data_IF_555387467877
#
_entry.id   IF_555387467877
#
_cell.length_a   1.000
_cell.length_b   1.000
_cell.length_c   1.000
_cell.angle_alpha   90.00
_cell.angle_beta   90.00
_cell.angle_gamma   90.00
#
_symmetry.space_group_name_H-M   'P 1'
#
loop_
_entity.id
_entity.type
_entity.pdbx_description
1 polymer ?
#
# COMPACT_ATOMS: atom_id res chain seq x y z
N UNK A 1 21.55 -9.70 8.77
CA UNK A 1 20.82 -10.07 7.63
C UNK A 1 20.56 -8.77 6.79
N UNK A 2 21.14 -8.60 5.49
CA UNK A 2 20.98 -7.10 4.96
C UNK A 2 19.41 -7.04 4.51
N UNK A 3 19.08 -5.65 4.97
CA UNK A 3 17.87 -5.49 4.60
C UNK A 3 16.94 -5.33 3.09
N UNK A 4 18.16 -5.38 2.10
CA UNK A 4 17.97 -5.67 0.79
C UNK A 4 17.76 -6.63 0.83
N UNK A 5 18.14 -8.02 1.09
CA UNK A 5 18.18 -9.07 0.72
C UNK A 5 17.02 -9.57 1.32
N UNK A 6 16.74 -9.49 2.49
CA UNK A 6 15.75 -9.94 3.19
C UNK A 6 14.07 -9.51 2.17
N UNK A 7 14.23 -8.20 1.88
CA UNK A 7 13.11 -7.55 0.94
C UNK A 7 12.90 -8.22 -0.22
N UNK A 8 14.45 -8.52 -0.98
CA UNK A 8 14.36 -9.18 -2.53
C UNK A 8 14.16 -10.83 -2.37
N UNK A 9 14.62 -11.10 -1.08
CA UNK A 9 13.94 -12.64 -0.51
C UNK A 9 12.43 -12.93 -0.50
N UNK A 10 11.68 -11.70 0.18
CA UNK A 10 10.35 -11.94 0.28
C UNK A 10 9.54 -12.08 -0.67
N UNK A 11 9.77 -10.57 -1.27
CA UNK A 11 8.90 -9.77 -2.20
C UNK A 11 8.69 -11.78 -2.96
N UNK A 12 6.84 -11.38 -3.24
CA UNK A 12 6.34 -12.03 -3.94
C UNK A 12 5.96 -13.59 -3.81
N UNK A 13 6.17 -14.19 -1.65
CA UNK A 13 5.79 -15.38 -1.38
C UNK A 13 4.46 -14.91 -0.49
N UNK A 14 3.39 -15.63 -0.84
CA UNK A 14 2.59 -16.05 -0.11
C UNK A 14 2.19 -17.56 -0.39
N UNK A 15 1.88 -18.17 1.20
CA UNK A 15 1.32 -19.12 1.63
C UNK A 15 2.41 -20.30 1.04
N UNK A 16 3.88 -20.07 1.33
CA UNK A 16 4.70 -21.02 0.74
C UNK A 16 5.34 -20.80 -0.70
N UNK A 17 4.29 -19.83 -1.77
CA UNK A 17 4.62 -20.04 -3.16
C UNK A 17 5.01 -18.75 -3.22
N UNK A 18 6.21 -18.91 -4.10
CA UNK A 18 6.46 -17.53 -4.77
C UNK A 18 5.71 -16.83 -5.86
N UNK A 19 5.84 -15.55 -5.53
CA UNK A 19 4.80 -14.81 -6.76
C UNK A 19 5.74 -13.78 -7.61
N UNK A 20 5.68 -13.79 -8.44
CA UNK A 20 6.44 -12.83 -9.23
C UNK A 20 5.32 -10.84 -9.17
N UNK A 21 6.40 -10.06 -8.57
CA UNK A 21 5.56 -8.46 -7.99
C UNK A 21 6.10 -7.97 -8.88
N UNK A 22 5.05 -7.40 -9.57
CA UNK A 22 5.61 -5.71 -11.07
C UNK A 22 5.09 -4.55 -9.87
N UNK A 23 5.76 -3.71 -10.65
CA UNK A 23 5.52 -2.32 -10.26
C UNK A 23 5.68 -2.17 -8.67
N UNK A 24 7.28 -2.35 -8.19
CA UNK A 24 7.28 -1.91 -6.90
C UNK A 24 8.31 -1.31 -6.71
N UNK A 25 8.80 -0.02 -5.99
CA UNK A 25 9.32 0.72 -5.58
C UNK A 25 10.24 0.58 -4.42
N UNK A 26 11.47 0.39 -4.29
CA UNK A 26 12.46 0.42 -3.09
C UNK A 26 12.91 1.75 -3.27
N UNK A 27 11.95 2.38 -1.78
CA UNK A 27 12.86 3.54 -1.33
C UNK A 27 13.72 3.52 0.02
N UNK A 28 14.72 4.67 0.17
CA UNK A 28 15.00 5.17 1.63
C UNK A 28 14.56 5.43 2.39
N UNK A 29 14.08 4.99 3.59
CA UNK A 29 13.02 5.91 4.56
C UNK A 29 13.39 6.06 6.02
N UNK A 30 13.34 6.90 6.57
CA UNK A 30 13.08 7.05 8.11
C UNK A 30 12.49 6.84 8.96
N UNK A 31 12.48 5.22 9.19
CA UNK A 31 11.32 4.63 9.73
C UNK A 31 11.10 5.17 11.44
N UNK A 32 10.14 5.57 12.03
CA UNK A 32 9.56 5.83 13.21
C UNK A 32 8.93 4.88 13.69
N UNK A 33 9.09 4.37 14.51
CA UNK A 33 7.53 3.05 15.42
C UNK A 33 7.08 4.60 16.29
N UNK A 34 5.91 4.99 15.63
CA UNK A 34 4.98 5.97 16.06
C UNK A 34 3.96 5.94 17.68
N UNK A 35 4.09 6.56 18.90
CA UNK A 35 3.62 6.39 19.43
C UNK A 35 1.90 6.24 19.53
N UNK A 36 1.30 5.38 20.50
CA UNK A 36 -0.14 4.92 20.21
C UNK A 36 -1.33 5.97 20.24
N UNK A 37 -0.44 7.14 21.13
CA UNK A 37 -1.86 8.16 21.18
C UNK A 37 -1.70 9.18 20.10
N UNK A 38 -0.65 9.26 19.13
CA UNK A 38 -0.32 9.87 18.14
C UNK A 38 -1.08 9.18 16.90
N UNK A 39 -0.72 7.52 17.00
CA UNK A 39 -1.38 6.87 15.89
C UNK A 39 -2.78 6.57 15.78
N UNK A 40 -3.68 6.61 17.44
CA UNK A 40 -5.14 6.55 17.13
C UNK A 40 -5.35 8.04 16.55
N UNK A 41 -4.64 9.11 16.86
CA UNK A 41 -5.21 10.37 15.77
C UNK A 41 -5.35 10.39 14.49
N UNK A 42 -4.30 9.74 14.06
CA UNK A 42 -3.84 9.51 12.29
C UNK A 42 -5.10 8.56 12.16
N UNK A 43 -5.44 7.14 13.11
CA UNK A 43 -6.13 6.44 12.49
C UNK A 43 -7.62 6.86 12.17
N UNK A 44 -7.97 7.97 13.29
CA UNK A 44 -9.39 8.71 13.50
C UNK A 44 -9.42 9.43 11.96
N UNK A 45 -8.29 10.42 11.76
CA UNK A 45 -8.35 10.64 10.38
C UNK A 45 -8.67 10.27 9.70
N UNK A 46 -7.58 9.44 9.21
CA UNK A 46 -7.54 8.22 7.91
C UNK A 46 -9.53 8.19 7.78
N UNK A 47 -10.24 7.11 8.66
CA UNK A 47 -11.45 6.31 8.57
C UNK A 47 -12.33 7.45 8.69
N UNK A 48 -11.99 8.78 8.95
CA UNK A 48 -13.34 9.59 8.76
C UNK A 48 -13.13 10.28 7.58
N UNK A 49 -12.44 11.11 6.94
CA UNK A 49 -11.97 11.68 5.90
C UNK A 49 -11.00 11.48 5.35
N UNK A 50 -9.76 11.13 5.11
CA UNK A 50 -9.08 10.65 4.29
C UNK A 50 -9.28 9.69 3.15
N UNK A 51 -9.70 8.67 3.99
CA UNK A 51 -9.45 7.34 2.70
C UNK A 51 -11.08 7.91 2.02
N UNK A 52 -12.40 8.20 2.21
CA UNK A 52 -13.18 8.84 1.52
C UNK A 52 -12.33 9.97 0.21
N UNK A 53 -11.79 10.52 0.77
CA UNK A 53 -11.53 11.53 0.00
C UNK A 53 -10.53 10.93 -1.00
N UNK A 54 -9.76 10.25 -0.34
CA UNK A 54 -8.48 9.54 -1.43
C UNK A 54 -9.84 8.83 -2.90
N UNK A 55 -10.45 8.34 -2.28
CA UNK A 55 -11.55 7.41 -3.19
C UNK A 55 -11.95 7.88 -3.89
N UNK A 56 -12.56 9.08 -3.56
CA UNK A 56 -13.58 10.04 -4.68
C UNK A 56 -12.41 10.28 -5.73
N UNK A 57 -11.34 11.17 -5.09
CA UNK A 57 -10.28 11.52 -6.00
C UNK A 57 -9.73 10.45 -7.10
N UNK A 58 -9.59 9.57 -6.37
CA UNK A 58 -9.26 7.95 -7.66
C UNK A 58 -9.95 7.70 -8.49
N UNK A 59 -11.47 7.58 -8.39
CA UNK A 59 -12.38 7.54 -9.15
C UNK A 59 -12.56 8.43 -10.41
N UNK A 60 -12.07 9.84 -10.65
CA UNK A 60 -12.19 10.38 -11.40
C UNK A 60 -11.12 10.48 -12.21
N UNK A 61 -9.79 9.52 -12.01
CA UNK A 61 -8.89 9.31 -13.13
C UNK A 61 -9.02 8.71 -14.00
N UNK A 62 -8.29 8.59 -15.20
CA UNK A 62 -8.32 7.92 -16.77
C UNK A 62 -7.94 6.42 -16.12
N UNK A 63 -7.11 6.08 -14.90
CA UNK A 63 -6.86 4.65 -14.50
C UNK A 63 -7.48 3.75 -13.90
N UNK A 64 -8.30 4.90 -12.63
CA UNK A 64 -9.50 3.99 -12.30
C UNK A 64 -11.12 3.62 -13.56
N UNK A 65 -11.13 4.55 -14.25
CA UNK A 65 -12.18 4.34 -15.65
C UNK A 65 -11.53 2.89 -16.06
N UNK A 66 -10.33 2.86 -16.66
CA UNK A 66 -9.77 1.61 -17.30
C UNK A 66 -9.83 0.45 -16.43
N UNK A 67 -10.13 0.62 -15.46
CA UNK A 67 -9.58 -0.68 -14.35
C UNK A 67 -10.83 -1.15 -13.83
N UNK A 68 -11.88 -0.50 -13.40
CA UNK A 68 -13.09 -0.44 -12.56
C UNK A 68 -14.56 -0.39 -13.40
N UNK A 69 -15.45 -1.28 -13.11
CA UNK A 69 -16.78 -1.41 -13.81
C UNK A 69 -17.42 -0.35 -13.43
N UNK A 70 -18.39 0.05 -13.66
CA UNK A 70 -19.38 1.27 -13.61
C UNK A 70 -20.04 1.06 -11.74
N UNK A 71 -20.39 -0.26 -11.65
CA UNK A 71 -20.56 -0.45 -10.29
C UNK A 71 -19.26 0.18 -9.26
N UNK A 72 -18.16 -0.60 -9.33
CA UNK A 72 -17.02 -0.15 -8.38
C UNK A 72 -16.90 1.62 -8.57
N UNK A 73 -16.96 1.94 -9.68
CA UNK A 73 -16.54 3.41 -10.06
C UNK A 73 -17.46 4.21 -9.19
N UNK A 74 -18.96 3.66 -9.06
CA UNK A 74 -19.80 4.56 -8.20
C UNK A 74 -19.53 3.90 -6.88
N UNK A 75 -19.27 3.28 -6.36
CA UNK A 75 -19.01 2.94 -4.71
C UNK A 75 -17.14 4.07 -4.69
N UNK A 76 -16.53 3.58 -5.32
CA UNK A 76 -15.39 5.06 -5.12
C UNK A 76 -16.17 6.42 -5.30
N UNK A 77 -16.67 6.61 -5.97
CA UNK A 77 -17.40 8.04 -5.84
C UNK A 77 -18.29 8.34 -4.77
N UNK A 78 -18.58 7.51 -3.84
CA UNK A 78 -19.37 7.71 -2.46
C UNK A 78 -18.70 7.46 -1.32
N UNK A 79 -16.77 7.42 -1.67
CA UNK A 79 -15.96 7.48 -1.04
C UNK A 79 -15.80 5.82 -0.11
N UNK A 80 -16.37 4.62 -0.81
CA UNK A 80 -15.97 3.29 -0.33
C UNK A 80 -15.17 2.66 -1.40
N UNK A 81 -14.75 1.48 -0.90
CA UNK A 81 -13.80 0.37 -1.83
C UNK A 81 -14.70 -0.22 -2.61
N UNK A 82 -14.26 -0.43 -4.22
CA UNK A 82 -14.42 -1.37 -4.94
C UNK A 82 -13.72 -2.20 -4.30
N UNK A 83 -14.67 -4.19 -5.01
CA UNK A 83 -15.05 -5.50 -4.05
C UNK A 83 -13.54 -5.58 -4.44
N UNK A 84 -12.67 -6.34 -3.11
CA UNK A 84 -11.64 -7.11 -3.45
C UNK A 84 -10.93 -6.53 -3.13
N UNK A 85 -11.05 -4.41 -2.78
CA UNK A 85 -9.89 -3.93 -2.68
C UNK A 85 -9.51 -2.96 -1.12
N UNK A 86 -8.42 -2.81 -0.88
CA UNK A 86 -8.46 -1.93 0.39
C UNK A 86 -7.61 -0.78 0.22
N UNK A 87 -7.78 0.27 0.86
CA UNK A 87 -6.76 1.05 0.62
C UNK A 87 -6.02 1.23 1.72
N UNK A 88 -3.86 1.35 1.49
CA UNK A 88 -3.56 1.10 2.03
C UNK A 88 -2.25 2.00 2.43
N UNK A 89 -1.66 2.30 3.57
CA UNK A 89 -0.41 2.92 3.63
C UNK A 89 0.76 2.77 2.90
N UNK A 90 1.46 3.21 1.95
CA UNK A 90 2.89 2.70 1.26
C UNK A 90 3.33 3.02 2.59
N UNK A 91 4.02 3.18 3.34
CA UNK A 91 4.59 3.61 5.29
C UNK A 91 3.52 3.68 5.70
N UNK A 92 3.09 2.86 6.91
CA UNK A 92 1.93 2.66 7.36
C UNK A 92 1.91 3.53 8.86
N UNK A 93 1.29 4.23 9.52
CA UNK A 93 0.71 4.82 10.50
C UNK A 93 1.58 4.98 11.82
N UNK A 94 2.08 3.26 11.75
CA UNK A 94 2.78 2.73 12.82
C UNK A 94 3.91 3.16 12.71
N UNK A 95 4.43 3.12 11.43
CA UNK A 95 6.13 3.09 11.34
C UNK A 95 6.10 4.41 10.77
N UNK A 96 5.70 5.42 11.02
CA UNK A 96 6.05 6.84 10.96
C UNK A 96 5.23 7.59 9.35
N UNK A 97 4.49 6.74 9.13
CA UNK A 97 4.07 7.03 7.59
C UNK A 97 2.70 8.45 7.54
N UNK A 98 2.76 8.64 6.86
CA UNK A 98 1.12 9.88 6.58
C UNK A 98 -0.27 9.38 5.77
N UNK A 99 -1.10 10.33 6.18
CA UNK A 99 -2.14 10.66 5.37
C UNK A 99 -2.37 11.06 3.82
N UNK A 100 -0.87 11.23 3.69
CA UNK A 100 -0.48 12.13 2.43
C UNK A 100 -1.50 11.17 1.27
N UNK A 101 -1.71 12.08 0.38
CA UNK A 101 -2.15 10.89 -0.91
C UNK A 101 -1.30 9.75 -1.62
N UNK A 102 -0.16 10.72 -1.43
CA UNK A 102 1.20 10.50 -1.93
C UNK A 102 1.95 8.94 -1.07
N UNK A 103 1.04 9.09 0.09
CA UNK A 103 1.44 7.37 0.73
C UNK A 103 0.07 6.41 0.96
N UNK A 104 -0.90 6.58 -0.12
CA UNK A 104 -1.86 5.88 -0.16
C UNK A 104 -1.74 5.10 -1.31
N UNK A 105 -2.93 4.33 -1.47
CA UNK A 105 -2.69 3.24 -2.76
C UNK A 105 -3.50 2.53 -2.46
N UNK A 106 -4.78 2.26 -3.73
CA UNK A 106 -5.65 1.21 -3.84
C UNK A 106 -5.37 0.24 -4.23
N UNK A 107 -5.10 -1.16 -3.17
CA UNK A 107 -4.33 -1.81 -3.35
C UNK A 107 -5.45 -3.60 -3.41
N UNK A 108 -5.35 -4.26 -3.83
CA UNK A 108 -5.93 -5.76 -4.24
C UNK A 108 -5.98 -6.66 -2.86
N UNK A 109 -6.70 -6.69 -2.45
CA UNK A 109 -6.33 -7.75 -1.13
C UNK A 109 -5.71 -8.99 -1.01
N UNK A 110 -6.18 -9.65 -2.41
CA UNK A 110 -5.19 -11.27 -2.41
C UNK A 110 -4.58 -11.42 -3.47
N UNK A 111 -3.20 -11.08 -3.62
CA UNK A 111 -2.44 -11.92 -2.70
C UNK A 111 -1.65 -10.84 -2.13
N UNK A 112 -1.88 -9.50 -2.58
CA UNK A 112 -0.92 -8.50 -2.39
C UNK A 112 -1.03 -7.47 -1.72
N UNK A 113 -2.08 -6.96 -1.01
CA UNK A 113 -2.17 -6.65 0.56
C UNK A 113 -1.65 -6.97 1.76
N UNK A 114 -1.74 -8.55 1.71
CA UNK A 114 -0.91 -9.25 2.47
C UNK A 114 0.74 -9.40 2.45
N UNK A 115 0.57 -9.78 1.08
CA UNK A 115 2.33 -9.57 0.89
C UNK A 115 3.16 -8.10 1.50
N UNK A 116 2.29 -7.02 1.08
CA UNK A 116 3.43 -6.12 1.26
C UNK A 116 3.45 -6.06 2.86
N UNK A 117 2.08 -5.92 3.93
CA UNK A 117 1.94 -6.14 4.65
C UNK A 117 2.77 -6.88 5.68
N UNK A 118 2.70 -8.76 5.39
CA UNK A 118 3.98 -9.31 5.89
C UNK A 118 5.31 -8.80 5.76
N UNK A 119 5.81 -8.22 4.61
CA UNK A 119 7.06 -7.75 4.27
C UNK A 119 7.44 -6.42 5.39
N UNK A 120 6.53 -5.60 5.40
CA UNK A 120 7.25 -4.22 6.48
C UNK A 120 6.80 -4.46 7.78
N UNK A 121 5.62 -5.76 8.00
CA UNK A 121 5.95 -6.33 9.61
C UNK A 121 7.71 -6.89 9.74
N UNK A 122 8.17 -7.61 8.53
CA UNK A 122 9.45 -8.47 9.05
C UNK A 122 10.59 -7.11 9.41
N UNK A 123 10.56 -6.32 8.26
CA UNK A 123 11.31 -4.55 8.44
C UNK A 123 11.67 -4.45 9.79
N UNK A 124 10.16 -4.12 10.38
CA UNK A 124 9.78 -3.34 11.01
C UNK A 124 10.11 -4.18 12.40
N UNK A 125 10.07 -5.77 12.77
CA UNK A 125 10.30 -6.09 13.79
C UNK A 125 11.58 -6.07 14.88
N UNK A 126 11.24 -5.67 15.50
CA UNK A 126 12.10 -5.25 17.05
C UNK A 126 12.03 -3.77 16.78
N UNK A 127 11.75 -3.28 16.33
CA UNK A 127 12.26 -1.52 16.90
C UNK A 127 10.96 -1.26 17.88
N UNK A 128 11.44 -0.24 18.67
CA UNK A 128 10.70 0.34 20.06
C UNK A 128 10.24 1.24 19.46
N UNK A 129 9.13 1.75 19.93
CA UNK A 129 8.71 3.05 20.05
C UNK A 129 9.61 4.40 20.38
N UNK A 130 10.06 5.24 19.65
CA UNK A 130 10.32 7.09 19.51
C UNK A 130 11.85 6.06 19.21
N UNK A 131 11.96 4.67 18.58
CA UNK A 131 13.34 4.74 17.74
C UNK A 131 13.08 4.97 16.76
N UNK A 132 14.50 5.22 16.09
CA UNK A 132 14.62 5.61 14.49
C UNK A 132 15.71 4.89 13.71
N UNK A 133 15.69 4.39 12.52
CA UNK A 133 16.25 3.76 11.82
C UNK A 133 15.94 4.14 10.30
N UNK A 134 17.36 4.53 9.62
CA UNK A 134 17.02 4.80 8.34
C UNK A 134 16.87 3.34 7.61
N UNK A 135 15.95 2.56 6.84
CA UNK A 135 15.84 1.37 6.35
C UNK A 135 15.70 1.58 4.47
N UNK A 136 15.72 0.53 4.16
CA UNK A 136 14.96 0.29 2.59
C UNK A 136 13.70 0.42 3.15
N UNK A 137 12.99 0.41 2.09
CA UNK A 137 11.37 0.27 1.93
C UNK A 137 10.68 0.11 0.85
N UNK A 138 10.03 -1.36 0.93
CA UNK A 138 9.60 -1.82 -0.68
C UNK A 138 8.05 -1.41 -0.76
N UNK A 139 7.48 -0.62 -1.32
CA UNK A 139 5.98 0.19 -1.61
C UNK A 139 5.73 -0.14 -2.75
N UNK A 140 3.75 -0.48 -2.99
CA UNK A 140 3.10 -0.58 -4.43
C UNK A 140 3.60 0.98 -5.03
N UNK A 141 3.68 0.91 -6.31
CA UNK A 141 4.03 1.89 -7.47
C UNK A 141 2.75 2.37 -7.69
N UNK A 142 2.85 3.84 -7.47
CA UNK A 142 1.41 4.32 -7.94
C UNK A 142 0.36 4.20 -7.40
N UNK A 143 -0.92 5.33 -7.27
CA UNK A 143 -1.91 4.97 -6.79
C UNK A 143 -3.22 3.80 -6.80
N UNK A 144 -3.45 2.51 -7.92
CA UNK A 144 -3.65 1.65 -7.91
C UNK A 144 -2.74 0.10 -8.23
N UNK A 145 -3.22 -0.53 -7.47
CA UNK A 145 -1.78 -2.03 -7.21
C UNK A 145 -2.85 -3.26 -7.34
N UNK A 146 -2.79 -4.16 -7.90
CA UNK A 146 -1.38 -4.08 -9.23
C UNK A 146 -1.21 -3.42 -10.43
N UNK A 147 -0.23 -3.14 -10.77
CA UNK A 147 -0.52 -1.80 -12.38
C UNK A 147 -1.07 -2.50 -13.11
N UNK A 148 -1.77 -1.98 -13.76
CA UNK A 148 -2.04 -2.04 -15.06
C UNK A 148 -1.36 -2.79 -16.25
N UNK A 149 -1.71 -3.89 -16.53
CA UNK A 149 -0.63 -4.41 -17.56
C UNK A 149 -1.42 -3.74 -19.03
N UNK A 150 0.01 -3.54 -19.68
CA UNK A 150 -0.06 -3.23 -21.18
C UNK A 150 -0.73 -3.89 -22.05
N UNK A 151 -1.97 -3.81 -22.57
CA UNK A 151 -2.45 -4.35 -23.54
C UNK A 151 -1.49 -5.13 -24.67
N UNK A 152 -0.54 -4.66 -24.79
CA UNK A 152 0.51 -5.14 -25.53
C UNK A 152 1.23 -6.27 -25.17
N UNK A 153 1.19 -6.21 -23.42
CA UNK A 153 1.55 -7.44 -22.79
C UNK A 153 0.91 -9.07 -23.03
N UNK A 154 -0.61 -8.53 -23.31
CA UNK A 154 -1.51 -9.56 -23.55
C UNK A 154 -1.61 -10.41 -24.88
N UNK A 155 -1.03 -9.73 -25.98
CA UNK A 155 -0.73 -10.26 -27.20
C UNK A 155 0.45 -11.51 -27.65
N UNK A 156 1.18 -11.30 -26.52
CA UNK A 156 2.45 -12.13 -26.50
C UNK A 156 2.13 -13.68 -26.36
#
# INVERSE_FOLDING_TARGET
>A
VDTYTEINSYLGKLRGQQKLLDGIDIIEIIYIKRPSKDLANLRKEFNKTVRKNFLIKLAKTSEASGRFNAEDLLRMRKGNVPLNYNVHHKLSLDDGGTNDFENLVLIENEPYHKVFTNMQSRIAKGILVGESKITPWAIPSGSIYPPMKNIMDHTK
#
